data_IF_357185577631
#
_entry.id   IF_357185577631
#
_cell.length_a   1.000
_cell.length_b   1.000
_cell.length_c   1.000
_cell.angle_alpha   90.00
_cell.angle_beta   90.00
_cell.angle_gamma   90.00
#
_symmetry.space_group_name_H-M   'P 1'
#
loop_
_entity.id
_entity.type
_entity.pdbx_description
1 polymer ?
#
# COMPACT_ATOMS: atom_id res chain seq x y z
N UNK A 1 -0.10 0.96 14.98
CA UNK A 1 0.53 1.59 13.99
C UNK A 1 -0.29 2.51 13.18
N UNK A 2 0.73 3.63 12.92
CA UNK A 2 0.37 4.56 12.20
C UNK A 2 1.19 5.07 10.77
N UNK A 3 0.63 4.98 10.02
CA UNK A 3 0.86 4.69 8.38
C UNK A 3 0.62 6.36 7.80
N UNK A 4 2.10 6.80 7.41
CA UNK A 4 1.91 8.02 5.97
C UNK A 4 2.13 7.35 4.91
N UNK A 5 1.89 7.92 3.63
CA UNK A 5 2.05 7.68 2.29
C UNK A 5 1.58 8.11 1.09
N UNK A 6 1.37 7.46 0.33
CA UNK A 6 0.84 7.76 -1.21
C UNK A 6 -0.26 6.79 -1.00
N UNK A 7 -0.74 6.26 -3.16
CA UNK A 7 -2.05 5.37 -2.90
C UNK A 7 -1.24 4.11 -2.39
N UNK A 8 -0.44 3.58 -2.57
CA UNK A 8 0.72 2.39 -2.65
C UNK A 8 -0.01 2.03 -1.13
N UNK A 9 -0.27 2.67 -0.05
CA UNK A 9 -0.67 2.41 1.33
C UNK A 9 -2.29 2.83 1.25
N UNK A 10 -2.66 3.58 0.65
CA UNK A 10 -3.56 4.16 0.78
C UNK A 10 -5.23 3.13 1.13
N UNK A 11 -6.03 2.77 2.75
CA UNK A 11 -6.66 1.51 2.32
C UNK A 11 -8.25 2.35 1.72
N UNK A 12 -8.32 3.54 1.41
CA UNK A 12 -9.61 4.49 1.06
C UNK A 12 -9.42 5.57 1.98
N UNK A 13 -8.79 5.84 2.37
CA UNK A 13 -8.63 7.99 2.42
C UNK A 13 -9.39 8.73 1.84
N UNK A 14 -9.51 8.43 0.47
CA UNK A 14 -9.69 8.91 -0.64
C UNK A 14 -11.43 8.79 -1.03
N UNK A 15 -11.60 8.21 -0.44
CA UNK A 15 -13.49 7.52 -0.62
C UNK A 15 -14.13 9.23 -0.01
N UNK A 16 -13.48 9.95 0.92
CA UNK A 16 -14.07 10.44 2.00
C UNK A 16 -12.90 11.96 1.53
N UNK A 17 -12.66 12.24 0.50
CA UNK A 17 -12.15 13.23 0.14
C UNK A 17 -12.57 13.66 -1.39
N UNK A 18 -12.61 15.13 -2.10
CA UNK A 18 -13.70 15.79 -3.43
C UNK A 18 -12.13 14.97 -4.24
N UNK A 19 -11.83 13.97 -4.90
CA UNK A 19 -10.98 13.75 -5.99
C UNK A 19 -11.59 12.73 -6.49
N UNK A 20 -10.74 12.68 -7.88
CA UNK A 20 -10.93 11.57 -8.69
C UNK A 20 -10.49 10.01 -8.21
N UNK A 21 -8.94 10.53 -7.32
CA UNK A 21 -8.48 9.31 -7.39
C UNK A 21 -8.74 8.35 -6.06
N UNK A 22 -10.17 7.69 -7.10
CA UNK A 22 -10.99 6.76 -6.26
C UNK A 22 -10.57 5.55 -6.52
N UNK A 23 -10.43 4.19 -5.34
CA UNK A 23 -10.65 2.87 -6.13
C UNK A 23 -11.81 2.12 -5.56
N UNK A 24 -12.84 2.55 -5.05
CA UNK A 24 -14.29 2.41 -4.40
C UNK A 24 -15.26 1.92 -5.09
N UNK A 25 -14.71 1.20 -6.20
CA UNK A 25 -15.90 0.36 -7.51
C UNK A 25 -14.67 -1.16 -8.00
N UNK A 26 -15.51 -2.05 -8.42
CA UNK A 26 -14.90 -2.79 -9.08
C UNK A 26 -14.20 -2.87 -10.39
N UNK A 27 -13.07 -3.75 -11.03
CA UNK A 27 -12.65 -4.58 -10.01
C UNK A 27 -11.54 -4.75 -8.78
N UNK A 28 -11.30 -3.79 -8.29
CA UNK A 28 -10.31 -3.36 -6.97
C UNK A 28 -11.33 -4.12 -6.05
N UNK A 29 -10.16 -4.35 -5.08
CA UNK A 29 -11.12 -5.15 -4.16
C UNK A 29 -11.33 -6.69 -4.37
N UNK A 30 -11.31 -7.31 -5.70
CA UNK A 30 -11.51 -8.46 -6.09
C UNK A 30 -11.28 -10.02 -5.21
N UNK A 31 -9.57 -9.59 -4.68
CA UNK A 31 -9.39 -10.68 -3.74
C UNK A 31 -9.72 -9.93 -1.97
N UNK A 32 -9.79 -8.98 -2.22
CA UNK A 32 -9.98 -8.03 -0.56
C UNK A 32 -11.84 -9.92 -0.06
N UNK A 33 -11.50 -8.91 1.52
CA UNK A 33 -12.66 -9.85 2.02
C UNK A 33 -14.25 -9.39 1.91
N UNK A 34 -14.76 -10.28 1.48
CA UNK A 34 -16.26 -10.32 0.81
C UNK A 34 -16.13 -9.87 -1.25
N UNK A 35 -14.75 -9.80 -1.86
CA UNK A 35 -15.13 -9.00 -3.12
C UNK A 35 -15.61 -7.72 -3.03
N UNK A 36 -15.25 -6.60 -2.12
CA UNK A 36 -15.55 -5.46 -1.95
C UNK A 36 -14.34 -4.26 -1.84
N UNK A 37 -14.59 -3.45 -2.99
CA UNK A 37 -13.60 -2.59 -3.60
C UNK A 37 -13.77 -1.21 -2.14
N UNK A 38 -12.43 -0.85 -1.43
CA UNK A 38 -12.73 -0.21 0.01
C UNK A 38 -12.27 0.87 -0.49
N UNK A 39 -11.88 1.44 -1.99
CA UNK A 39 -10.94 2.60 -1.88
C UNK A 39 -9.35 1.97 -1.87
N UNK A 40 -9.13 1.13 -2.06
CA UNK A 40 -7.58 0.74 -2.00
C UNK A 40 -7.22 0.60 -3.45
N UNK A 41 -6.23 1.05 -3.44
CA UNK A 41 -5.63 0.85 -5.18
C UNK A 41 -5.16 -0.76 -5.48
N UNK A 42 -5.89 -1.58 -5.25
CA UNK A 42 -5.23 -2.90 -5.33
C UNK A 42 -6.40 -4.09 -5.40
N UNK A 43 -6.25 -5.39 -5.87
CA UNK A 43 -7.05 -6.33 -5.76
C UNK A 43 -7.45 -6.85 -4.96
N UNK A 44 -6.39 -6.62 -3.51
CA UNK A 44 -6.83 -7.34 -1.87
C UNK A 44 -6.23 -6.39 -0.52
N UNK A 45 -5.12 -6.92 0.73
CA UNK A 45 -4.82 -6.42 1.42
C UNK A 45 -3.29 -5.48 1.18
N UNK A 46 -3.32 -4.30 1.27
CA UNK A 46 -2.53 -3.59 1.54
C UNK A 46 -0.54 -4.30 2.31
N UNK A 47 0.12 -3.98 2.08
CA UNK A 47 1.79 -3.91 2.87
C UNK A 47 0.94 -3.74 4.51
N UNK A 48 0.65 -2.72 4.64
CA UNK A 48 -0.10 -2.23 6.02
C UNK A 48 -0.52 -3.35 6.39
N UNK A 49 -1.68 -3.81 5.71
CA UNK A 49 -2.54 -4.85 6.38
C UNK A 49 -1.90 -6.00 7.03
N UNK A 50 -1.26 -6.43 5.99
CA UNK A 50 -0.33 -7.67 6.28
C UNK A 50 0.81 -7.35 7.61
N UNK A 51 1.25 -5.95 7.85
CA UNK A 51 1.95 -5.73 8.80
C UNK A 51 1.22 -5.95 10.20
N UNK A 52 0.14 -5.23 9.93
CA UNK A 52 -0.44 -4.92 11.40
C UNK A 52 -1.24 -6.40 11.99
N UNK A 53 -1.39 -7.09 11.00
CA UNK A 53 -1.68 -8.42 11.27
C UNK A 53 -0.71 -9.28 11.55
N UNK A 54 0.64 -8.98 11.26
CA UNK A 54 2.33 -10.34 11.63
C UNK A 54 2.08 -9.49 12.49
N UNK A 55 2.22 -8.45 13.14
CA UNK A 55 2.65 -7.80 14.23
C UNK A 55 1.43 -8.12 15.59
N UNK A 56 0.11 -9.66 15.43
CA UNK A 56 -0.93 -9.40 16.14
C UNK A 56 -1.80 -7.63 16.47
N UNK A 57 -1.09 -6.54 15.53
CA UNK A 57 -2.32 -5.83 16.59
C UNK A 57 -3.97 -5.65 16.09
N UNK A 58 -4.17 -6.01 14.92
CA UNK A 58 -5.31 -6.06 14.23
C UNK A 58 -5.17 -6.60 13.09
N UNK A 59 -6.76 -6.46 12.33
CA UNK A 59 -6.80 -8.05 11.08
C UNK A 59 -6.16 -6.96 9.83
N UNK A 60 -6.61 -5.82 9.99
CA UNK A 60 -6.72 -4.68 8.76
C UNK A 60 -5.72 -3.19 9.28
N UNK A 61 -5.17 -2.45 8.64
CA UNK A 61 -5.34 -0.85 8.98
C UNK A 61 -6.11 -0.06 8.78
N UNK A 62 -7.15 0.89 8.78
CA UNK A 62 -8.47 1.13 8.32
C UNK A 62 -7.86 2.86 7.99
N UNK A 63 -8.85 3.52 7.10
CA UNK A 63 -8.48 4.55 6.73
C UNK A 63 -8.98 5.65 7.73
N UNK A 64 -7.87 6.57 8.47
CA UNK A 64 -8.48 7.85 9.32
C UNK A 64 -9.23 8.50 8.55
N UNK A 65 -9.86 8.73 7.78
CA UNK A 65 -10.79 9.57 7.09
C UNK A 65 -12.14 8.65 7.27
N UNK A 66 -12.13 7.10 7.87
CA UNK A 66 -13.04 6.24 7.82
C UNK A 66 -14.64 6.81 8.72
N UNK A 67 -15.83 7.16 8.77
CA UNK A 67 -16.26 7.89 9.18
C UNK A 67 -17.12 7.09 10.68
N UNK A 68 -16.72 6.05 10.98
CA UNK A 68 -16.56 5.07 11.71
C UNK A 68 -15.43 4.71 12.63
N UNK A 69 -14.36 5.45 13.15
CA UNK A 69 -13.58 4.79 13.82
C UNK A 69 -13.78 4.41 15.28
N UNK A 70 -13.54 3.63 16.08
CA UNK A 70 -13.71 3.11 16.98
C UNK A 70 -12.24 3.78 17.92
N UNK A 71 -12.48 3.95 19.33
CA UNK A 71 -11.36 4.59 20.08
C UNK A 71 -10.18 3.39 20.22
N UNK A 72 -10.47 2.31 19.12
CA UNK A 72 -9.69 1.10 20.25
C UNK A 72 -9.03 1.16 18.18
N UNK A 73 -9.72 1.71 17.38
CA UNK A 73 -8.69 2.03 15.96
C UNK A 73 -7.87 3.07 16.27
N UNK A 74 -8.14 4.15 16.92
CA UNK A 74 -7.43 5.04 16.82
C UNK A 74 -6.19 5.19 17.54
N UNK A 75 -6.31 4.22 19.14
CA UNK A 75 -5.20 4.12 20.18
C UNK A 75 -4.26 2.65 19.43
N UNK A 76 -4.81 1.72 18.76
CA UNK A 76 -3.98 0.79 17.71
C UNK A 76 -3.48 1.38 16.51
N UNK A 77 -3.80 2.41 15.93
CA UNK A 77 -3.52 2.47 14.67
C UNK A 77 -4.31 2.97 13.69
N UNK A 78 -3.69 3.67 12.50
CA UNK A 78 -4.52 4.48 11.81
C UNK A 78 -3.53 4.63 9.78
N UNK A 79 -4.35 4.64 8.81
CA UNK A 79 -3.55 4.80 8.15
C UNK A 79 -3.98 6.06 7.54
N UNK A 80 -3.11 7.21 7.91
CA UNK A 80 -3.18 8.88 6.57
C UNK A 80 -2.30 8.93 5.42
N UNK A 81 -2.13 7.42 5.13
CA UNK A 81 -1.98 7.65 3.57
C UNK A 81 -2.93 8.14 2.29
N UNK A 82 -2.43 8.65 1.51
CA UNK A 82 -3.51 9.28 0.18
C UNK A 82 -3.23 9.18 -1.00
N UNK A 83 -4.50 9.09 -2.11
CA UNK A 83 -3.68 9.03 -3.44
C UNK A 83 -3.91 9.96 -3.76
N UNK A 84 -2.94 10.10 -4.78
CA UNK A 84 -2.57 11.19 -5.87
C UNK A 84 -1.78 12.75 -4.96
N UNK A 85 -1.26 12.05 -3.89
CA UNK A 85 -0.05 12.94 -3.13
C UNK A 85 0.70 12.35 -4.43
N UNK A 86 1.24 13.01 -5.29
CA UNK A 86 2.69 13.27 -5.83
C UNK A 86 3.92 12.68 -5.20
N UNK A 87 4.75 11.88 -5.79
CA UNK A 87 6.09 11.68 -5.51
C UNK A 87 7.14 12.49 -6.21
N UNK A 88 7.52 13.80 -5.23
CA UNK A 88 8.48 14.86 -5.71
C UNK A 88 10.16 14.06 -5.57
N UNK A 89 11.02 14.14 -6.48
CA UNK A 89 12.36 13.24 -6.20
C UNK A 89 13.09 13.83 -5.53
N UNK A 90 13.64 15.42 -5.33
CA UNK A 90 15.01 15.39 -5.51
C UNK A 90 15.07 15.99 -4.36
N UNK A 91 14.22 17.35 -3.33
CA UNK A 91 15.02 17.60 -1.84
C UNK A 91 13.85 17.07 -0.53
N UNK A 92 13.46 16.21 -1.55
CA UNK A 92 12.16 15.36 -0.22
C UNK A 92 13.08 14.57 0.39
N UNK A 93 13.31 13.62 0.25
CA UNK A 93 14.53 12.12 0.68
C UNK A 93 15.28 12.78 1.45
N UNK A 94 16.25 13.68 1.36
CA UNK A 94 16.95 14.28 2.76
C UNK A 94 16.14 14.92 3.62
N UNK A 95 14.83 15.66 3.42
CA UNK A 95 13.93 15.83 4.01
C UNK A 95 13.59 14.79 5.20
N UNK A 96 12.75 13.87 4.70
CA UNK A 96 12.37 12.88 5.14
C UNK A 96 13.18 12.10 5.88
N UNK A 97 14.54 11.76 5.49
CA UNK A 97 15.50 11.50 6.51
C UNK A 97 15.75 12.38 7.64
N UNK A 98 16.02 13.57 7.43
CA UNK A 98 15.86 14.82 8.64
C UNK A 98 14.81 14.77 9.72
N UNK A 99 13.62 14.50 8.82
CA UNK A 99 12.37 14.47 9.85
C UNK A 99 12.30 13.16 10.77
N UNK A 100 12.23 11.75 9.97
CA UNK A 100 12.62 10.94 10.50
C UNK A 100 13.86 10.45 11.70
N UNK A 101 14.30 11.65 11.86
CA UNK A 101 15.68 11.79 12.38
C UNK A 101 15.38 12.47 13.77
N UNK A 102 14.28 13.72 13.53
CA UNK A 102 13.88 14.69 14.50
C UNK A 102 13.08 13.56 15.21
N UNK A 103 12.42 13.23 14.32
CA UNK A 103 11.20 12.41 15.22
C UNK A 103 11.64 11.28 16.41
N UNK A 104 12.68 10.47 15.22
CA UNK A 104 13.10 9.62 16.76
C UNK A 104 14.18 10.42 18.21
N UNK A 105 14.29 11.46 18.14
CA UNK A 105 15.34 12.11 18.91
C UNK A 105 13.89 13.27 19.94
N UNK A 106 13.04 13.16 19.43
CA UNK A 106 11.68 14.25 20.11
C UNK A 106 11.08 13.03 21.25
N UNK A 107 11.38 13.87 22.39
CA UNK A 107 10.99 13.34 23.98
C UNK A 107 9.38 12.80 23.42
N UNK A 108 8.80 13.43 23.22
CA UNK A 108 7.32 13.35 23.06
C UNK A 108 6.94 11.72 22.15
N UNK A 109 8.47 10.92 21.55
CA UNK A 109 8.17 10.08 20.90
C UNK A 109 8.65 9.00 21.18
N UNK A 110 9.21 9.26 22.28
CA UNK A 110 9.86 8.58 23.30
C UNK A 110 9.37 7.10 23.56
N UNK A 111 10.22 6.07 23.08
CA UNK A 111 9.15 4.28 23.45
C UNK A 111 8.31 4.32 22.11
N UNK A 112 8.20 5.16 20.97
CA UNK A 112 7.79 5.01 19.70
C UNK A 112 8.85 4.50 18.58
N UNK A 113 8.91 3.68 17.91
CA UNK A 113 9.38 3.04 17.31
C UNK A 113 9.06 3.95 15.97
N UNK A 114 9.84 4.46 15.10
CA UNK A 114 9.90 5.57 13.75
C UNK A 114 10.48 4.58 12.87
N UNK A 115 10.16 3.92 11.73
CA UNK A 115 10.53 3.44 10.93
C UNK A 115 10.29 4.48 9.43
N UNK A 116 11.04 4.40 8.51
CA UNK A 116 11.08 4.59 7.24
C UNK A 116 11.40 3.58 5.98
N UNK A 117 10.32 3.31 5.53
CA UNK A 117 10.45 2.23 4.47
C UNK A 117 10.13 2.77 2.69
N UNK A 118 11.50 2.02 1.98
CA UNK A 118 11.30 2.56 0.98
C UNK A 118 10.52 1.41 -0.17
N UNK A 119 9.34 1.18 0.12
CA UNK A 119 8.79 0.23 -0.95
C UNK A 119 8.80 0.45 -2.37
N UNK A 120 9.51 1.06 -2.76
CA UNK A 120 9.76 1.73 -3.92
C UNK A 120 10.74 1.08 -4.63
N UNK A 121 11.89 1.13 -3.73
CA UNK A 121 13.04 0.68 -4.34
C UNK A 121 12.78 -1.19 -4.20
N UNK A 122 11.92 -1.73 -3.44
CA UNK A 122 11.03 -3.12 -3.46
C UNK A 122 10.73 -3.32 -4.83
N UNK A 123 10.03 -2.28 -4.94
CA UNK A 123 9.09 -2.92 -5.98
C UNK A 123 9.94 -2.87 -6.99
N UNK A 124 10.88 -1.71 -7.45
CA UNK A 124 12.06 -2.00 -8.71
C UNK A 124 12.59 -3.11 -8.26
N UNK A 125 13.08 -3.82 -7.47
CA UNK A 125 13.76 -4.68 -7.35
C UNK A 125 12.70 -6.03 -7.97
N UNK A 126 11.32 -6.18 -7.92
CA UNK A 126 10.22 -7.02 -8.47
C UNK A 126 9.89 -6.47 -9.90
N UNK A 127 10.34 -5.20 -10.21
CA UNK A 127 10.23 -5.11 -11.92
C UNK A 127 11.28 -5.88 -12.73
N UNK A 128 12.88 -5.40 -12.02
CA UNK A 128 13.93 -6.12 -12.40
C UNK A 128 13.99 -7.26 -12.16
N UNK A 129 13.42 -8.41 -11.48
CA UNK A 129 13.60 -9.87 -11.06
C UNK A 129 12.68 -10.67 -11.19
N UNK A 130 11.46 -10.44 -11.45
CA UNK A 130 9.74 -10.75 -11.37
C UNK A 130 9.83 -12.23 -10.72
N UNK A 131 10.70 -12.99 -11.77
CA UNK A 131 11.21 -14.18 -11.38
C UNK A 131 11.87 -15.46 -10.14
N UNK A 132 11.94 -14.29 -9.12
CA UNK A 132 12.76 -14.42 -8.33
C UNK A 132 11.79 -14.63 -6.92
N UNK A 133 10.71 -14.02 -7.43
CA UNK A 133 9.66 -13.62 -6.17
C UNK A 133 8.37 -14.72 -7.14
N UNK A 134 8.50 -15.65 -7.81
CA UNK A 134 7.51 -15.99 -7.78
C UNK A 134 6.58 -15.08 -9.01
N UNK A 135 6.85 -14.08 -10.00
CA UNK A 135 5.90 -13.22 -10.71
C UNK A 135 6.69 -13.64 -11.98
N UNK A 136 5.29 -13.48 -12.67
CA UNK A 136 5.61 -14.11 -14.86
C UNK A 136 5.31 -12.68 -15.51
N UNK A 137 5.00 -11.41 -14.51
CA UNK A 137 4.58 -10.37 -15.76
C UNK A 137 4.85 -8.87 -14.90
N UNK A 138 6.17 -8.39 -15.25
CA UNK A 138 6.06 -6.91 -14.15
C UNK A 138 6.15 -5.69 -15.22
N UNK A 139 5.68 -5.95 -16.35
CA UNK A 139 5.72 -4.85 -17.16
C UNK A 139 4.19 -4.09 -17.36
N UNK A 140 3.35 -4.68 -16.85
CA UNK A 140 1.67 -4.41 -17.32
C UNK A 140 0.96 -4.70 -15.94
N UNK A 141 -0.20 -4.08 -15.84
CA UNK A 141 -1.06 -4.76 -14.51
C UNK A 141 -1.91 -5.77 -15.07
N UNK A 142 -2.27 -6.80 -14.13
CA UNK A 142 -3.39 -7.42 -14.56
C UNK A 142 -4.86 -7.02 -14.73
N UNK A 143 -5.22 -5.94 -14.19
CA UNK A 143 -6.29 -5.21 -14.33
C UNK A 143 -6.21 -3.82 -16.32
N UNK A 144 -7.00 -4.41 -16.81
CA UNK A 144 -6.99 -3.07 -17.83
C UNK A 144 -6.00 -3.81 -19.17
N UNK A 145 -5.50 -2.74 -19.93
CA UNK A 145 -5.26 -3.25 -21.37
C UNK A 145 -3.34 -3.41 -20.68
N UNK A 146 -2.81 -3.18 -19.93
CA UNK A 146 -1.76 -3.21 -19.41
C UNK A 146 -0.13 -2.37 -19.73
N UNK A 147 -0.99 -1.16 -20.67
CA UNK A 147 -0.11 -0.34 -21.17
C UNK A 147 -0.34 1.47 -19.77
N UNK A 148 1.04 1.38 -20.22
CA UNK A 148 1.14 3.00 -19.13
C UNK A 148 0.63 4.07 -19.69
N UNK A 149 -0.92 3.56 -20.12
CA UNK A 149 -1.78 4.54 -20.20
C UNK A 149 -2.43 4.97 -18.23
N UNK A 150 -2.27 6.27 -18.15
CA UNK A 150 -2.60 7.01 -17.21
C UNK A 150 -3.84 7.47 -16.94
N UNK A 151 -4.54 7.75 -17.98
CA UNK A 151 -5.92 8.17 -18.28
C UNK A 151 -7.03 7.71 -17.74
N UNK A 152 -6.87 6.22 -17.62
CA UNK A 152 -8.15 5.34 -17.34
C UNK A 152 -8.24 4.35 -16.14
N UNK A 153 -8.49 4.89 -15.01
CA UNK A 153 -8.57 3.80 -14.16
C UNK A 153 -9.18 2.14 -14.17
N UNK A 154 -8.81 1.17 -14.08
CA UNK A 154 -9.24 0.16 -14.32
C UNK A 154 -10.57 0.15 -13.55
N UNK A 155 -11.77 0.00 -14.43
CA UNK A 155 -12.85 0.04 -14.48
C UNK A 155 -13.89 -1.51 -14.87
N UNK A 156 -14.62 -1.68 -14.47
CA UNK A 156 -15.89 -2.60 -14.97
C UNK A 156 -15.83 -2.68 -16.31
N UNK A 157 -16.18 -1.60 -16.64
CA UNK A 157 -16.93 -1.72 -18.07
C UNK A 157 -16.15 -1.15 -19.24
N UNK A 158 -14.51 -0.88 -18.87
CA UNK A 158 -13.79 -0.45 -20.06
C UNK A 158 -12.61 -1.65 -20.08
N UNK A 159 -12.84 -2.73 -19.00
CA UNK A 159 -11.13 -3.04 -18.53
C UNK A 159 -11.49 -4.70 -18.00
N UNK A 160 -10.95 -5.75 -18.53
CA UNK A 160 -10.76 -7.06 -18.54
C UNK A 160 -9.67 -7.33 -17.42
N UNK A 161 -9.80 -8.38 -16.30
CA UNK A 161 -8.89 -8.40 -15.32
C UNK A 161 -8.30 -10.06 -15.95
N UNK A 162 -6.56 -10.03 -15.41
CA UNK A 162 -6.19 -10.99 -15.92
C UNK A 162 -6.69 -12.51 -15.16
N UNK A 163 -6.60 -13.82 -15.70
CA UNK A 163 -7.09 -15.16 -15.27
C UNK A 163 -6.53 -15.38 -13.75
N UNK A 164 -4.97 -14.97 -13.46
CA UNK A 164 -3.82 -15.19 -12.21
C UNK A 164 -3.27 -13.95 -12.19
N UNK A 165 -3.85 -13.05 -11.04
CA UNK A 165 -2.96 -11.81 -10.61
C UNK A 165 -1.77 -13.06 -9.83
N UNK A 166 -1.90 -13.62 -9.04
CA UNK A 166 -0.99 -13.80 -8.36
C UNK A 166 0.71 -14.15 -9.28
N UNK A 167 0.91 -14.16 -10.83
CA UNK A 167 1.48 -14.00 -11.37
C UNK A 167 2.19 -12.53 -11.90
N UNK A 168 1.46 -11.59 -11.18
CA UNK A 168 1.58 -10.69 -11.84
C UNK A 168 2.32 -9.38 -10.82
N UNK A 169 3.30 -8.60 -10.81
CA UNK A 169 3.57 -7.81 -10.20
C UNK A 169 2.34 -6.85 -9.64
N UNK A 170 2.02 -6.07 -10.55
CA UNK A 170 0.76 -5.24 -10.32
C UNK A 170 -0.57 -5.07 -10.58
N UNK A 171 -1.36 -4.94 -10.08
CA UNK A 171 -3.03 -4.74 -10.21
C UNK A 171 -3.10 -4.12 -11.24
N UNK A 172 -2.54 -2.70 -11.35
CA UNK A 172 -3.18 -2.03 -12.53
C UNK A 172 -2.12 -1.11 -13.10
N UNK A 173 -1.72 -0.17 -13.63
CA UNK A 173 -0.53 0.31 -14.88
C UNK A 173 0.71 0.77 -13.50
N UNK A 174 0.35 0.89 -11.96
CA UNK A 174 0.83 1.41 -11.05
C UNK A 174 1.26 0.15 -9.78
N UNK A 175 0.35 0.19 -9.51
CA UNK A 175 -0.02 0.00 -8.00
C UNK A 175 -0.24 -1.29 -7.67
N UNK A 176 0.71 -2.13 -7.04
CA UNK A 176 0.93 -3.97 -6.91
C UNK A 176 -0.14 -5.03 -6.61
N UNK A 177 0.07 -5.88 -6.51
CA UNK A 177 -0.89 -6.98 -6.31
C UNK A 177 -0.86 -7.26 -4.88
N UNK A 178 -2.28 -7.81 -4.30
CA UNK A 178 -1.90 -8.43 -2.72
C UNK A 178 -1.03 -9.19 -2.93
N UNK A 179 -0.64 -9.92 -3.70
CA UNK A 179 0.97 -11.19 -3.49
C UNK A 179 2.25 -9.97 -3.30
N UNK A 180 2.41 -9.20 -3.93
CA UNK A 180 3.37 -8.46 -4.13
C UNK A 180 3.13 -7.29 -2.87
N UNK A 181 2.58 -7.20 -2.68
CA UNK A 181 2.34 -6.47 -1.01
C UNK A 181 2.35 -7.09 -0.14
N UNK A 182 1.87 -9.09 -0.09
CA UNK A 182 2.62 -9.37 0.95
C UNK A 182 3.91 -9.72 1.03
N UNK A 183 4.64 -10.34 -0.21
CA UNK A 183 6.07 -10.47 -0.16
C UNK A 183 6.91 -9.09 0.82
N UNK A 184 6.32 -8.35 -0.09
CA UNK A 184 7.01 -6.86 0.59
C UNK A 184 6.73 -7.00 2.15
N UNK A 185 5.86 -6.84 2.85
CA UNK A 185 5.28 -7.12 4.14
C UNK A 185 5.92 -8.47 5.06
N UNK A 186 6.21 -9.48 4.07
CA UNK A 186 7.01 -10.29 4.58
C UNK A 186 8.93 -9.89 4.80
N UNK A 187 9.29 -9.64 4.14
CA UNK A 187 10.43 -8.79 3.35
C UNK A 187 10.67 -8.16 4.93
N UNK A 188 9.69 -6.77 5.38
CA UNK A 188 9.64 -5.89 5.94
C UNK A 188 9.88 -6.86 7.86
N UNK A 189 8.60 -7.67 8.15
CA UNK A 189 9.16 -8.63 9.10
C UNK A 189 9.84 -8.86 9.33
N UNK A 190 10.55 -9.75 8.68
CA UNK A 190 12.06 -10.57 8.77
C UNK A 190 12.68 -9.63 9.47
N UNK A 191 12.95 -8.58 8.40
CA UNK A 191 13.89 -7.34 8.60
C UNK A 191 13.90 -6.78 10.18
N UNK A 192 12.61 -6.02 10.67
CA UNK A 192 12.62 -5.55 11.56
C UNK A 192 12.48 -6.48 13.11
N UNK A 193 11.60 -7.40 12.79
CA UNK A 193 12.07 -8.50 14.11
C UNK A 193 13.34 -8.76 14.32
N UNK A 194 14.11 -9.46 13.73
CA UNK A 194 15.65 -9.47 13.61
C UNK A 194 16.46 -8.14 14.10
N UNK A 195 15.80 -6.64 14.40
CA UNK A 195 16.23 -5.49 15.07
C UNK A 195 15.84 -5.57 15.98
N UNK A 196 14.63 -5.82 16.87
CA UNK A 196 14.13 -5.84 18.01
C UNK A 196 14.00 -6.90 19.09
N UNK A 197 14.77 -8.20 18.06
CA UNK A 197 15.10 -8.90 19.36
C UNK A 197 16.67 -8.88 19.84
#
# INVERSE_FOLDING_TARGET
>A
MFTFGDSIIDPGNNNHRVTSAKCNYPPYGKDFIGHLPTGRFSNGKLTTDFLVSGLGIKELLPPYLRVHLSLEDLLTGVSFASGGCGYDPSPQLLWIQNKIFELRNEESFRGTIVVYIDIYNILLDFIQRPYAYGFEESTRGCCGTGLIEVTALCNSITATTCPDDTKFVFWDSFHPTEKAYKIIADYILSTFTQTLS
#
